data_IF_267827678216
#
_entry.id   IF_267827678216
#
_cell.length_a   1.000
_cell.length_b   1.000
_cell.length_c   1.000
_cell.angle_alpha   90.00
_cell.angle_beta   90.00
_cell.angle_gamma   90.00
#
_symmetry.space_group_name_H-M   'P 1'
#
loop_
_entity.id
_entity.type
_entity.pdbx_description
1 polymer ?
#
# COMPACT_ATOMS: atom_id res chain seq x y z
N UNK A 1 -2.91 1.49 7.27
CA UNK A 1 -2.14 1.79 6.64
C UNK A 1 -2.43 1.73 5.21
N UNK A 2 -2.64 0.81 4.43
CA UNK A 2 -2.92 0.38 2.97
C UNK A 2 -3.40 1.59 2.49
N UNK A 3 -4.71 1.92 2.85
CA UNK A 3 -6.04 2.79 2.31
C UNK A 3 -4.79 4.28 2.26
N UNK A 4 -4.21 5.14 3.18
CA UNK A 4 -3.49 5.79 3.08
C UNK A 4 -2.43 6.16 1.91
N UNK A 5 -1.70 4.81 2.10
CA UNK A 5 -0.63 4.84 0.96
C UNK A 5 -1.55 4.82 -0.71
N UNK A 6 -2.42 4.28 -0.61
CA UNK A 6 -3.19 4.42 -1.95
C UNK A 6 -3.80 5.26 -2.39
N UNK A 7 -4.26 6.25 -1.40
CA UNK A 7 -4.48 7.62 -1.46
C UNK A 7 -3.42 8.34 -1.76
N UNK A 8 -2.25 8.63 -1.16
CA UNK A 8 -1.41 9.53 -1.46
C UNK A 8 -0.48 8.99 -2.96
N UNK A 9 -1.02 7.80 -3.21
CA UNK A 9 -0.30 7.52 -4.71
C UNK A 9 -0.88 8.20 -5.69
N UNK A 10 -2.80 7.78 -5.40
CA UNK A 10 -3.19 8.85 -6.36
C UNK A 10 -3.19 10.30 -6.47
N UNK A 11 -2.57 10.94 -4.81
CA UNK A 11 -2.50 11.98 -5.35
C UNK A 11 -0.89 12.43 -5.62
N UNK A 12 -0.05 12.01 -5.97
CA UNK A 12 1.31 12.48 -6.31
C UNK A 12 0.69 11.68 -8.12
N UNK A 13 0.10 10.88 -7.98
CA UNK A 13 0.01 10.39 -9.67
C UNK A 13 -1.05 11.92 -10.15
N UNK A 14 -1.92 12.37 -9.52
CA UNK A 14 -2.51 13.80 -10.17
C UNK A 14 -1.76 14.85 -9.96
N UNK A 15 -1.03 15.05 -9.25
CA UNK A 15 -0.02 16.71 -9.17
C UNK A 15 1.26 16.36 -9.38
N UNK A 16 1.90 15.25 -9.12
CA UNK A 16 3.76 15.25 -9.56
C UNK A 16 4.01 14.15 -11.07
N UNK A 17 3.41 13.12 -11.14
CA UNK A 17 3.35 12.16 -12.39
C UNK A 17 2.91 12.28 -13.94
N UNK A 18 1.69 12.83 -13.85
CA UNK A 18 0.46 12.48 -14.62
C UNK A 18 1.24 13.13 -15.71
N UNK A 19 1.95 14.14 -16.06
CA UNK A 19 2.28 14.95 -17.26
C UNK A 19 3.71 14.50 -17.66
N UNK A 20 4.63 13.55 -16.64
CA UNK A 20 6.14 12.86 -16.97
C UNK A 20 5.80 11.71 -17.67
N UNK A 21 4.48 11.24 -18.31
CA UNK A 21 4.79 9.89 -19.39
C UNK A 21 4.43 8.80 -18.31
N UNK A 22 4.85 7.51 -18.70
CA UNK A 22 4.88 6.43 -18.25
C UNK A 22 6.40 5.91 -17.63
N UNK A 23 7.40 5.86 -18.00
CA UNK A 23 8.58 5.52 -17.65
C UNK A 23 9.19 5.85 -15.97
N UNK A 24 9.16 5.73 -15.17
CA UNK A 24 10.25 6.11 -14.49
C UNK A 24 11.12 6.63 -14.29
N UNK A 25 11.95 6.25 -15.23
CA UNK A 25 13.20 7.39 -15.64
C UNK A 25 13.20 8.68 -16.09
N UNK A 26 11.66 8.78 -16.55
CA UNK A 26 11.75 10.52 -16.97
C UNK A 26 10.63 10.98 -15.67
N UNK A 27 10.86 10.39 -15.25
CA UNK A 27 9.85 10.79 -13.69
C UNK A 27 8.24 10.74 -13.67
N UNK A 28 7.96 9.47 -14.69
CA UNK A 28 6.96 9.09 -15.21
C UNK A 28 6.13 8.23 -13.92
N UNK A 29 4.99 7.50 -14.37
CA UNK A 29 3.55 7.42 -13.10
C UNK A 29 3.79 5.38 -13.14
N UNK A 30 4.81 4.87 -13.72
CA UNK A 30 4.91 3.66 -13.33
C UNK A 30 4.95 3.25 -11.91
N UNK A 31 5.93 3.57 -11.32
CA UNK A 31 5.76 3.02 -10.03
C UNK A 31 5.11 3.56 -8.79
N UNK A 32 4.39 4.84 -9.04
CA UNK A 32 3.16 5.27 -8.85
C UNK A 32 2.44 4.03 -8.78
N UNK A 33 2.13 3.87 -10.41
CA UNK A 33 0.61 2.86 -10.21
C UNK A 33 1.31 1.37 -9.34
N UNK A 34 2.34 1.04 -9.55
CA UNK A 34 2.59 -0.42 -9.55
C UNK A 34 2.90 -0.29 -7.91
N UNK A 35 3.14 0.49 -6.64
CA UNK A 35 3.27 0.97 -5.36
C UNK A 35 1.34 0.84 -4.97
N UNK A 36 0.23 1.46 -5.86
CA UNK A 36 -0.85 1.78 -5.22
C UNK A 36 -1.31 0.96 -5.41
N UNK A 37 -1.34 -0.11 -6.86
CA UNK A 37 -1.68 -1.23 -6.96
C UNK A 37 -1.32 -2.38 -6.14
N UNK A 38 0.08 -2.64 -5.77
CA UNK A 38 0.50 -3.93 -5.02
C UNK A 38 -0.29 -3.51 -3.79
N UNK A 39 -0.29 -2.58 -3.05
CA UNK A 39 -0.54 -2.02 -1.69
C UNK A 39 -2.08 -1.87 -1.48
N UNK A 40 -2.89 -1.84 -2.67
CA UNK A 40 -4.08 -1.82 -2.85
C UNK A 40 -4.30 -3.64 -2.74
N UNK A 41 -3.69 -4.48 -3.43
CA UNK A 41 -4.16 -5.63 -3.34
C UNK A 41 -3.97 -6.56 -2.04
N UNK A 42 -2.76 -5.79 -1.39
CA UNK A 42 -2.32 -6.98 -0.25
C UNK A 42 -3.41 -5.96 0.53
N UNK A 43 -3.39 -5.00 0.66
CA UNK A 43 -4.54 -4.34 1.86
C UNK A 43 -5.87 -4.93 2.01
N UNK A 44 -6.80 -5.48 0.56
CA UNK A 44 -7.98 -5.66 0.03
C UNK A 44 -7.86 -7.88 0.51
N UNK A 45 -6.48 -8.13 0.21
CA UNK A 45 -6.09 -9.33 0.63
C UNK A 45 -6.48 -9.83 2.30
N UNK A 46 -5.66 -8.72 3.30
CA UNK A 46 -5.13 -8.50 4.25
C UNK A 46 -4.47 -9.74 4.89
N UNK A 47 -3.70 -9.40 6.19
CA UNK A 47 -2.87 -9.77 6.65
C UNK A 47 -2.63 -11.31 6.39
N UNK A 48 -3.55 -12.12 5.91
CA UNK A 48 -3.66 -13.49 6.09
C UNK A 48 -3.63 -13.90 7.73
N UNK A 49 -2.94 -15.39 7.47
CA UNK A 49 -3.26 -16.26 8.71
C UNK A 49 -1.96 -15.77 9.76
N UNK A 50 -1.00 -15.42 9.18
CA UNK A 50 0.22 -14.90 10.02
C UNK A 50 0.24 -13.30 10.67
N UNK A 51 -1.12 -12.85 10.50
CA UNK A 51 -1.18 -11.37 11.22
C UNK A 51 -0.17 -10.90 12.71
N UNK A 52 0.06 -10.38 12.93
CA UNK A 52 0.84 -9.61 14.10
C UNK A 52 -0.06 -9.60 14.95
N UNK A 53 -1.37 -9.03 14.42
CA UNK A 53 -2.07 -8.42 15.61
C UNK A 53 -2.78 -9.63 15.99
N UNK A 54 -3.41 -10.25 15.22
CA UNK A 54 -3.58 -11.95 15.67
C UNK A 54 -2.78 -12.82 16.98
N UNK A 55 -1.23 -12.56 16.58
CA UNK A 55 -0.40 -13.03 17.18
C UNK A 55 -0.27 -12.28 18.49
N UNK A 56 -0.33 -11.36 18.91
CA UNK A 56 -0.50 -10.16 19.94
C UNK A 56 -1.50 -10.80 20.72
N UNK A 57 -3.04 -10.52 20.07
CA UNK A 57 -4.34 -10.75 20.62
C UNK A 57 -4.17 -11.96 21.44
N UNK A 58 -3.74 -12.86 20.62
CA UNK A 58 -3.99 -14.57 21.19
C UNK A 58 -2.69 -14.47 22.42
N UNK A 59 -1.38 -13.94 22.71
CA UNK A 59 -0.58 -13.93 23.22
C UNK A 59 -1.17 -13.15 24.88
N UNK A 60 -2.39 -11.88 24.71
CA UNK A 60 -2.11 -11.16 25.10
C UNK A 60 -3.54 -12.08 26.33
N UNK A 61 -4.50 -12.37 25.63
CA UNK A 61 -5.28 -13.72 25.84
C UNK A 61 -5.17 -14.84 26.70
N UNK A 62 -3.76 -15.64 26.51
CA UNK A 62 -3.01 -16.52 27.18
C UNK A 62 -2.67 -15.57 27.97
N UNK A 63 -2.39 -14.47 29.10
CA UNK A 63 -1.74 -14.17 29.83
C UNK A 63 -2.61 -13.73 31.05
N UNK A 64 -3.74 -13.48 30.60
CA UNK A 64 -4.91 -12.62 31.75
C UNK A 64 -5.79 -14.02 32.12
#
# INVERSE_FOLDING_TARGET
MAVLVVVVMVGAYAYVHKAAGIYAADGGWELVAVIGLTVAVFGLVGTGRYSLDALIAGRRAARG
#
